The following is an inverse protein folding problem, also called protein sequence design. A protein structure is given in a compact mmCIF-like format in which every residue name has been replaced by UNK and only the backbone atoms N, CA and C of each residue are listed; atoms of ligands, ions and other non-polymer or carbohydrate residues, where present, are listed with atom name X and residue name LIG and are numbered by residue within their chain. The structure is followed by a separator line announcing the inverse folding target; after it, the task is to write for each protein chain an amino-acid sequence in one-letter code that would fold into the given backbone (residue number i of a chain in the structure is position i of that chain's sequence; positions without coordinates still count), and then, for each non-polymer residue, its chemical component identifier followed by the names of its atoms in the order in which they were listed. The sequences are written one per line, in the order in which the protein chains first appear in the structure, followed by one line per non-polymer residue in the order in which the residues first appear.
data_IF_729331041735
#
_entry.id   IF_729331041735
#
_cell.length_a   1.000
_cell.length_b   1.000
_cell.length_c   1.000
_cell.angle_alpha   90.00
_cell.angle_beta   90.00
_cell.angle_gamma   90.00
#
_symmetry.space_group_name_H-M   'P 1'
#
loop_
_entity.id
_entity.type
_entity.pdbx_description
1 polymer ?
#
# COMPACT_ATOMS: atom_id res chain seq x y z
N UNK A 1 21.13 -3.52 -51.45
CA UNK A 1 20.70 -2.24 -51.15
C UNK A 1 19.22 -2.25 -51.01
N UNK A 2 18.40 -2.80 -50.20
CA UNK A 2 17.10 -2.45 -49.66
C UNK A 2 17.21 -2.68 -48.64
N UNK A 3 17.95 -1.85 -47.61
CA UNK A 3 17.50 -1.53 -46.22
C UNK A 3 16.19 -0.55 -46.28
N UNK A 4 15.15 -0.67 -45.19
CA UNK A 4 14.46 0.55 -44.94
C UNK A 4 12.74 0.27 -45.00
N UNK A 5 12.35 -0.69 -44.99
CA UNK A 5 10.74 -0.60 -44.64
C UNK A 5 10.39 -1.57 -43.97
N UNK A 6 11.16 -1.22 -42.59
CA UNK A 6 10.13 -1.43 -41.09
C UNK A 6 10.19 0.14 -40.53
N UNK A 7 8.58 0.48 -40.48
CA UNK A 7 9.08 1.54 -39.26
C UNK A 7 7.77 2.76 -40.09
N UNK A 8 6.87 2.50 -39.21
CA UNK A 8 5.73 3.68 -38.69
C UNK A 8 5.11 3.23 -37.27
N UNK A 9 4.71 1.91 -37.08
CA UNK A 9 3.86 1.49 -35.53
C UNK A 9 4.61 1.29 -35.08
N UNK A 10 5.78 0.80 -34.69
CA UNK A 10 6.82 0.57 -34.19
C UNK A 10 7.29 1.70 -33.21
N UNK A 11 7.08 2.82 -33.69
CA UNK A 11 8.16 3.86 -33.15
C UNK A 11 6.92 4.61 -32.12
N UNK A 12 5.70 4.42 -32.31
CA UNK A 12 3.82 4.99 -31.75
C UNK A 12 4.11 3.98 -30.67
N UNK A 13 3.92 2.72 -31.16
CA UNK A 13 3.93 1.77 -29.57
C UNK A 13 4.93 1.86 -28.76
N UNK A 14 6.11 2.41 -29.52
CA UNK A 14 7.69 2.29 -28.32
C UNK A 14 7.19 3.72 -27.26
N UNK A 15 7.02 4.43 -27.93
CA UNK A 15 6.85 5.85 -27.51
C UNK A 15 5.72 5.45 -26.26
N UNK A 16 4.51 5.85 -26.68
CA UNK A 16 3.62 5.25 -25.81
C UNK A 16 4.17 4.30 -24.12
N UNK A 17 4.85 3.05 -24.46
CA UNK A 17 5.46 1.91 -23.93
C UNK A 17 6.02 3.15 -22.38
N UNK A 18 6.95 3.68 -23.78
CA UNK A 18 8.19 4.77 -22.78
C UNK A 18 7.41 5.41 -21.99
N UNK A 19 6.38 5.89 -22.28
CA UNK A 19 5.68 7.33 -21.50
C UNK A 19 5.07 6.69 -20.21
N UNK A 20 4.72 5.31 -20.59
CA UNK A 20 3.60 4.76 -19.42
C UNK A 20 4.45 4.13 -18.73
N UNK A 21 5.84 3.95 -18.59
CA UNK A 21 7.56 3.11 -17.89
C UNK A 21 7.34 4.44 -17.20
N UNK A 22 7.59 5.18 -17.91
CA UNK A 22 8.63 6.52 -17.03
C UNK A 22 7.36 7.13 -15.94
N UNK A 23 5.95 7.01 -16.59
CA UNK A 23 4.65 7.81 -15.37
C UNK A 23 5.28 6.62 -14.02
N UNK A 24 5.02 5.42 -14.48
CA UNK A 24 4.94 4.41 -13.62
C UNK A 24 6.24 4.74 -12.16
N UNK A 25 7.79 4.74 -12.78
CA UNK A 25 8.75 4.76 -12.19
C UNK A 25 8.49 6.51 -11.54
N UNK A 26 8.06 7.02 -11.93
CA UNK A 26 7.77 8.44 -11.33
C UNK A 26 7.13 7.96 -10.06
N UNK A 27 6.02 7.44 -9.77
CA UNK A 27 4.96 6.50 -8.81
C UNK A 27 5.56 6.04 -8.03
N UNK A 28 6.52 5.13 -8.14
CA UNK A 28 7.45 4.51 -7.66
C UNK A 28 8.30 5.21 -6.57
N UNK A 29 8.82 5.97 -6.92
CA UNK A 29 9.51 7.06 -6.18
C UNK A 29 8.71 7.61 -5.54
N UNK A 30 7.76 8.04 -5.70
CA UNK A 30 6.70 8.93 -4.82
C UNK A 30 6.20 7.85 -3.79
N UNK A 31 6.14 7.06 -3.85
CA UNK A 31 5.55 5.97 -3.10
C UNK A 31 6.95 5.47 -2.53
N UNK A 32 7.96 5.56 -2.68
CA UNK A 32 8.78 5.26 -1.97
C UNK A 32 9.24 6.61 -0.70
N UNK A 33 9.12 7.79 -1.01
CA UNK A 33 9.45 9.00 -0.34
C UNK A 33 8.48 8.83 0.44
N UNK A 34 7.09 8.55 -0.35
CA UNK A 34 6.14 8.56 1.31
C UNK A 34 5.95 6.95 2.16
N UNK A 35 6.75 6.32 1.84
CA UNK A 35 7.12 5.16 2.42
C UNK A 35 8.07 5.36 3.85
N UNK A 36 9.13 6.26 3.04
CA UNK A 36 9.63 6.64 4.58
C UNK A 36 9.53 7.91 5.13
N UNK A 37 8.60 8.49 4.79
CA UNK A 37 7.89 9.70 5.74
C UNK A 37 7.12 8.76 7.09
N UNK A 38 6.23 7.98 6.41
CA UNK A 38 5.71 6.76 7.36
C UNK A 38 6.49 6.38 8.12
N UNK A 39 7.76 5.70 8.30
CA UNK A 39 8.81 4.91 8.59
C UNK A 39 9.14 6.02 9.53
N UNK A 40 9.50 7.35 9.38
CA UNK A 40 9.78 8.37 10.53
C UNK A 40 8.70 8.68 11.38
N UNK A 41 7.85 8.90 10.69
CA UNK A 41 6.76 8.34 11.90
C UNK A 41 6.64 7.93 13.32
N UNK A 42 6.29 6.63 12.36
CA UNK A 42 6.67 5.55 13.42
C UNK A 42 7.35 5.66 14.09
N UNK A 43 8.69 6.15 13.64
CA UNK A 43 9.99 6.08 14.42
C UNK A 43 10.08 7.52 15.76
N UNK A 44 9.75 8.53 15.84
CA UNK A 44 9.09 9.17 16.49
C UNK A 44 8.27 9.44 17.48
N UNK A 45 6.70 8.48 17.08
CA UNK A 45 5.89 7.78 17.82
C UNK A 45 7.06 7.07 18.67
N UNK A 46 7.60 6.29 17.98
CA UNK A 46 8.28 5.15 19.48
C UNK A 46 9.49 5.62 20.73
N UNK A 47 9.88 6.70 19.74
CA UNK A 47 10.83 8.15 20.48
C UNK A 47 10.25 8.54 21.59
N UNK A 48 8.60 8.95 21.52
CA UNK A 48 7.30 9.76 22.33
C UNK A 48 7.00 8.20 23.14
N UNK A 49 7.38 6.99 22.77
CA UNK A 49 6.67 6.33 24.33
C UNK A 49 5.60 4.81 23.46
N UNK A 50 5.40 5.60 22.45
CA UNK A 50 4.23 4.69 21.72
C UNK A 50 4.61 3.17 21.09
N UNK A 51 3.43 1.92 21.66
CA UNK A 51 3.63 1.24 20.86
C UNK A 51 3.46 0.79 19.17
N UNK A 52 4.58 1.05 18.28
CA UNK A 52 4.44 0.54 17.15
C UNK A 52 3.69 -0.31 16.55
N UNK A 53 3.58 -1.04 16.90
CA UNK A 53 2.54 -2.33 16.82
C UNK A 53 1.12 -2.46 16.90
N UNK A 54 0.63 -1.63 17.98
CA UNK A 54 -0.40 -1.01 18.27
C UNK A 54 -1.38 -0.13 17.40
N UNK A 55 0.00 1.12 17.10
CA UNK A 55 -0.51 1.31 16.47
C UNK A 55 -0.83 1.49 14.94
N UNK A 56 0.12 0.29 14.20
CA UNK A 56 0.12 -0.04 13.11
C UNK A 56 -1.44 -0.89 13.32
N UNK A 57 -2.25 -1.92 14.36
CA UNK A 57 -2.77 -1.95 14.48
C UNK A 57 -4.04 -1.65 14.03
N UNK A 58 -4.14 -0.28 14.66
CA UNK A 58 -5.20 0.94 15.06
C UNK A 58 -5.17 1.48 13.10
N UNK A 59 -4.31 1.55 12.75
CA UNK A 59 -4.59 2.27 11.38
C UNK A 59 -5.11 1.30 10.22
N UNK A 60 -4.85 -0.29 11.05
CA UNK A 60 -5.43 -1.09 9.99
C UNK A 60 -7.01 -1.58 9.91
N UNK A 61 -7.54 -1.00 11.62
CA UNK A 61 -9.14 -1.16 11.73
C UNK A 61 -9.67 -0.41 11.31
N UNK A 62 -9.22 1.30 11.31
CA UNK A 62 -9.90 2.25 10.48
C UNK A 62 -9.72 2.37 9.18
N UNK A 63 -9.41 1.39 8.67
CA UNK A 63 -9.32 0.99 7.10
C UNK A 63 -10.40 -0.10 6.83
N UNK A 64 -10.77 -0.42 7.92
CA UNK A 64 -11.46 -1.50 7.46
C UNK A 64 -13.10 -0.81 7.64
N UNK A 65 -13.87 -1.12 7.07
CA UNK A 65 -15.33 -0.65 6.79
C UNK A 65 -16.32 -0.85 8.35
N UNK A 66 -16.65 0.12 9.09
CA UNK A 66 -17.08 0.17 10.15
C UNK A 66 -18.07 -0.87 10.45
N UNK A 67 -19.44 -1.57 9.69
CA UNK A 67 -19.99 -2.70 9.46
C UNK A 67 -19.10 -4.06 10.25
N UNK A 68 -18.28 -4.27 8.89
CA UNK A 68 -17.20 -5.30 8.80
C UNK A 68 -17.10 -5.49 10.07
N UNK A 69 -16.27 -4.24 10.63
CA UNK A 69 -15.70 -4.36 11.72
C UNK A 69 -16.40 -4.91 13.08
N UNK A 70 -17.42 -4.62 13.17
CA UNK A 70 -18.45 -4.58 14.38
C UNK A 70 -18.98 -6.42 14.27
N UNK A 71 -19.31 -6.70 12.67
CA UNK A 71 -19.20 -7.71 12.43
C UNK A 71 -18.38 -9.26 13.02
N UNK A 72 -17.28 -8.96 12.61
CA UNK A 72 -15.34 -9.29 12.80
C UNK A 72 -15.41 -9.00 14.25
N UNK A 73 -15.39 -7.85 15.24
CA UNK A 73 -15.79 -8.26 16.57
C UNK A 73 -16.58 -9.10 17.47
N UNK A 74 -17.87 -8.67 16.97
CA UNK A 74 -18.71 -9.41 17.92
C UNK A 74 -18.90 -11.38 17.34
N UNK A 75 -17.83 -11.48 15.92
CA UNK A 75 -17.76 -13.02 15.99
C UNK A 75 -16.72 -13.39 17.06
N UNK A 76 -15.36 -12.87 17.15
CA UNK A 76 -14.25 -12.68 17.51
C UNK A 76 -14.74 -13.16 19.01
N UNK A 77 -15.19 -12.29 19.60
CA UNK A 77 -16.05 -12.38 20.97
C UNK A 77 -16.63 -13.77 21.27
N UNK A 78 -17.62 -14.07 20.18
CA UNK A 78 -18.41 -15.08 20.39
C UNK A 78 -17.54 -16.26 20.60
N UNK A 79 -15.82 -15.95 19.95
CA UNK A 79 -15.10 -17.24 19.88
C UNK A 79 -14.32 -17.28 21.51
N UNK A 80 -13.71 -16.18 21.88
CA UNK A 80 -12.90 -15.67 22.78
C UNK A 80 -14.23 -16.58 24.52
N UNK A 81 -15.65 -16.18 23.80
CA UNK A 81 -16.70 -16.68 24.99
C UNK A 81 -16.30 -18.02 25.10
N UNK A 82 -16.20 -19.29 23.63
CA UNK A 82 -16.67 -20.15 23.53
C UNK A 82 -14.79 -21.00 24.12
N UNK A 83 -14.28 -19.91 24.14
CA UNK A 83 -12.66 -20.62 24.60
C UNK A 83 -12.48 -20.62 25.91
N UNK A 84 -13.32 -19.60 26.70
CA UNK A 84 -12.86 -19.69 27.95
C UNK A 84 -12.02 -18.07 28.41
N UNK A 85 -12.09 -17.79 27.02
CA UNK A 85 -10.82 -16.64 27.21
C UNK A 85 -11.09 -14.93 27.58
N UNK A 86 -12.24 -15.03 27.98
CA UNK A 86 -13.38 -13.41 28.99
C UNK A 86 -13.82 -14.48 29.82
#
# INVERSE_FOLDING_TARGET
MSDDITEPSQSVAAGQLRAIIERIERLEEDKKAIAEDIKDVYAEAKGNGFDVKVLRAIIRLRKQEPTEREEEEAMLDLYKSALGMV
#
